data_IF_592937419400
#
_entry.id   IF_592937419400
#
_cell.length_a   1.000
_cell.length_b   1.000
_cell.length_c   1.000
_cell.angle_alpha   90.00
_cell.angle_beta   90.00
_cell.angle_gamma   90.00
#
_symmetry.space_group_name_H-M   'P 1'
#
loop_
_entity.id
_entity.type
_entity.pdbx_description
1 polymer ?
#
# COMPACT_ATOMS: atom_id res chain seq x y z
N UNK A 1 21.52 8.26 22.98
CA UNK A 1 20.84 7.73 24.43
C UNK A 1 19.59 6.43 24.50
N UNK A 2 19.31 5.58 25.06
CA UNK A 2 18.34 4.77 24.99
C UNK A 2 17.99 4.56 26.46
N UNK A 3 16.92 4.46 26.34
CA UNK A 3 15.88 4.37 27.58
C UNK A 3 14.82 3.21 27.49
N UNK A 4 14.32 2.88 28.94
CA UNK A 4 13.38 1.47 28.76
C UNK A 4 12.21 1.47 29.77
N UNK A 5 11.35 1.36 29.33
CA UNK A 5 10.17 1.31 30.42
C UNK A 5 9.02 0.77 30.03
N UNK A 6 8.68 0.01 31.36
CA UNK A 6 7.13 -0.44 31.42
C UNK A 6 6.26 0.52 30.78
N UNK A 7 5.32 0.05 29.76
CA UNK A 7 4.20 0.51 29.43
C UNK A 7 3.07 0.27 30.21
N UNK A 8 2.11 1.83 30.87
CA UNK A 8 0.96 0.99 31.36
C UNK A 8 -0.57 1.26 30.42
N UNK A 9 -0.17 1.73 29.13
CA UNK A 9 -1.45 1.11 28.03
C UNK A 9 -1.02 1.71 27.18
N UNK A 10 -1.40 1.02 26.00
CA UNK A 10 -1.47 0.57 24.35
C UNK A 10 -1.43 2.11 23.85
N UNK A 11 -0.72 2.56 23.10
CA UNK A 11 -1.17 3.75 21.99
C UNK A 11 -2.23 3.71 21.30
N UNK A 12 -2.93 4.89 21.12
CA UNK A 12 -3.84 4.74 19.85
C UNK A 12 -3.87 5.68 18.71
N UNK A 13 -2.44 5.98 18.73
CA UNK A 13 -2.44 7.31 17.79
C UNK A 13 -1.01 7.35 18.30
N UNK A 14 -0.02 8.54 17.40
CA UNK A 14 0.68 9.63 17.81
C UNK A 14 1.03 9.72 19.25
N UNK A 15 2.21 9.37 19.81
CA UNK A 15 2.30 9.55 21.57
C UNK A 15 3.81 10.13 21.66
N UNK A 16 3.90 10.90 22.83
CA UNK A 16 4.83 11.56 23.49
C UNK A 16 5.53 11.00 24.70
N UNK A 17 7.33 11.48 25.20
CA UNK A 17 7.82 10.91 26.21
C UNK A 17 8.63 11.84 26.36
N UNK A 18 8.36 12.04 27.61
CA UNK A 18 8.73 13.15 28.86
C UNK A 18 9.23 12.17 29.99
N UNK A 19 10.93 11.86 29.93
CA UNK A 19 11.38 11.03 30.86
C UNK A 19 11.63 12.16 31.84
N UNK A 20 11.61 11.93 32.96
CA UNK A 20 12.32 12.64 34.31
C UNK A 20 12.10 14.21 34.12
N UNK A 21 10.61 14.43 33.81
CA UNK A 21 10.29 15.92 33.81
C UNK A 21 10.85 16.84 32.52
N UNK A 22 11.88 16.17 31.41
CA UNK A 22 12.05 16.84 30.38
C UNK A 22 10.74 17.57 29.68
N UNK A 23 11.37 18.57 28.55
CA UNK A 23 10.26 18.79 27.36
C UNK A 23 9.67 17.22 26.72
N UNK A 24 8.63 16.89 26.69
CA UNK A 24 7.83 15.95 25.87
C UNK A 24 8.21 15.94 24.35
N UNK A 25 9.28 15.44 24.08
CA UNK A 25 9.28 14.99 22.61
C UNK A 25 8.81 13.72 21.61
N UNK A 26 8.30 13.56 20.58
CA UNK A 26 7.28 12.70 20.01
C UNK A 26 8.33 11.32 19.79
N UNK A 27 6.78 10.13 20.15
CA UNK A 27 7.83 8.78 19.98
C UNK A 27 7.19 8.40 18.44
N UNK A 28 8.44 7.90 17.65
CA UNK A 28 8.58 8.03 16.35
C UNK A 28 8.71 6.29 16.13
N UNK A 29 7.90 5.43 14.77
CA UNK A 29 8.61 4.23 15.03
C UNK A 29 9.72 4.55 14.07
N UNK A 30 10.08 2.79 13.42
CA UNK A 30 11.70 2.62 12.67
C UNK A 30 11.57 3.21 11.84
N UNK A 31 10.77 3.71 10.81
CA UNK A 31 10.34 4.80 9.65
C UNK A 31 10.07 6.23 9.97
N UNK A 32 10.68 6.47 10.88
CA UNK A 32 10.56 7.78 11.49
C UNK A 32 9.32 8.51 11.71
N UNK A 33 8.80 7.73 11.50
CA UNK A 33 6.61 8.35 11.13
C UNK A 33 6.14 8.40 12.90
N UNK A 34 5.48 9.09 12.69
CA UNK A 34 4.58 8.97 14.24
C UNK A 34 3.73 7.61 14.32
N UNK A 35 3.74 7.36 15.67
CA UNK A 35 2.60 5.81 15.68
C UNK A 35 1.35 5.91 15.42
N UNK A 36 0.76 5.04 14.66
CA UNK A 36 -0.59 4.57 14.62
C UNK A 36 -1.58 4.12 15.29
N UNK A 37 -0.98 3.42 16.10
CA UNK A 37 -1.77 2.73 17.20
C UNK A 37 -1.33 1.55 17.11
N UNK A 38 -1.05 0.93 18.51
CA UNK A 38 -1.16 -0.85 18.88
C UNK A 38 0.53 -0.88 18.70
N UNK A 39 1.60 0.12 18.49
CA UNK A 39 2.62 0.04 18.62
C UNK A 39 3.51 -0.19 19.69
N UNK A 40 2.83 0.53 20.90
CA UNK A 40 3.52 0.18 22.02
C UNK A 40 2.27 -0.62 22.13
N UNK A 41 2.53 -1.69 23.26
CA UNK A 41 1.72 -2.57 24.15
C UNK A 41 1.61 -2.03 25.47
N UNK A 42 0.48 -2.39 26.57
CA UNK A 42 0.36 -2.33 27.84
C UNK A 42 0.60 -2.94 28.50
N UNK A 43 1.77 -3.11 28.98
CA UNK A 43 2.34 -3.95 29.87
C UNK A 43 3.53 -4.36 29.18
N UNK A 44 3.87 -3.78 27.98
CA UNK A 44 5.07 -4.11 27.41
C UNK A 44 6.53 -3.94 27.80
N UNK A 45 7.12 -4.33 28.09
CA UNK A 45 8.52 -3.79 27.81
C UNK A 45 8.99 -3.07 26.35
N UNK A 46 9.19 -1.12 26.69
CA UNK A 46 9.16 -0.68 25.77
C UNK A 46 11.22 -0.01 25.51
N UNK A 47 11.27 0.29 24.35
CA UNK A 47 12.80 0.42 23.67
C UNK A 47 12.45 1.82 23.15
N UNK A 48 13.24 3.05 24.05
CA UNK A 48 13.24 4.23 22.89
C UNK A 48 14.56 4.63 22.92
N UNK A 49 14.94 5.37 21.88
CA UNK A 49 16.41 5.48 21.55
C UNK A 49 16.25 7.27 21.34
N UNK A 50 16.85 8.27 21.79
CA UNK A 50 16.81 9.98 21.37
C UNK A 50 17.57 9.84 20.35
N UNK A 51 17.08 10.36 19.13
CA UNK A 51 17.68 11.26 17.79
C UNK A 51 17.11 12.37 17.51
N UNK A 52 18.16 13.41 17.75
CA UNK A 52 17.66 14.73 17.68
C UNK A 52 17.75 15.11 16.20
N UNK A 53 18.03 14.23 15.21
CA UNK A 53 18.25 14.86 13.61
C UNK A 53 16.86 14.01 13.07
N UNK A 54 15.54 13.42 13.87
CA UNK A 54 14.67 13.09 13.37
C UNK A 54 13.70 14.36 13.87
N UNK A 55 13.13 14.91 12.98
CA UNK A 55 12.31 16.60 13.23
C UNK A 55 12.94 17.33 13.58
N UNK A 56 12.88 17.82 14.81
CA UNK A 56 13.26 18.69 16.42
C UNK A 56 14.01 17.88 17.18
N UNK A 57 14.42 16.52 16.76
CA UNK A 57 14.28 15.91 18.09
C UNK A 57 13.40 15.02 18.64
N UNK A 58 13.28 13.69 18.25
CA UNK A 58 12.74 12.68 18.43
C UNK A 58 12.53 11.20 19.37
N UNK A 59 12.22 10.26 20.00
CA UNK A 59 12.40 9.12 20.29
C UNK A 59 12.09 8.09 19.46
N UNK A 60 12.75 7.32 18.75
CA UNK A 60 12.88 6.65 18.04
C UNK A 60 12.12 5.43 18.93
N UNK A 61 11.05 4.62 18.59
CA UNK A 61 11.00 3.43 19.33
C UNK A 61 11.70 1.88 18.32
N UNK A 62 12.29 1.52 18.99
CA UNK A 62 13.09 0.37 18.98
C UNK A 62 12.46 -0.73 18.85
N UNK A 63 11.62 -1.09 20.32
CA UNK A 63 11.22 -2.40 20.64
C UNK A 63 10.13 -1.96 21.75
N UNK A 64 8.59 -2.40 21.40
CA UNK A 64 7.58 -2.73 22.49
C UNK A 64 7.24 -4.43 22.42
N UNK A 65 7.60 -4.80 23.09
CA UNK A 65 6.85 -6.05 23.87
C UNK A 65 5.50 -6.94 23.06
N UNK A 66 5.28 -7.16 22.62
CA UNK A 66 3.97 -7.46 21.70
C UNK A 66 3.34 -6.12 21.43
N UNK A 67 3.55 -5.44 21.24
CA UNK A 67 3.68 -4.03 20.23
C UNK A 67 3.31 -4.33 18.87
N UNK A 68 2.80 -3.70 17.85
CA UNK A 68 2.77 -3.77 16.44
C UNK A 68 3.85 -3.34 15.80
N UNK A 69 4.32 -3.96 14.32
CA UNK A 69 5.25 -2.71 14.28
C UNK A 69 4.66 -2.11 12.75
N UNK A 70 4.85 -1.21 12.54
CA UNK A 70 4.76 0.20 11.39
C UNK A 70 4.68 -0.47 9.98
N UNK A 71 3.49 -0.07 8.90
CA UNK A 71 4.38 -0.96 7.67
C UNK A 71 3.83 0.21 6.87
N UNK A 72 4.71 0.59 6.12
CA UNK A 72 4.49 1.99 5.48
C UNK A 72 4.15 1.13 3.75
N UNK A 73 3.82 1.98 2.88
CA UNK A 73 3.05 1.57 1.41
C UNK A 73 4.15 0.94 1.38
N UNK A 74 4.03 -0.69 0.63
CA UNK A 74 4.72 -1.50 0.04
C UNK A 74 4.89 -0.70 -1.09
N UNK A 75 5.98 -0.76 -2.00
CA UNK A 75 6.25 -0.25 -3.08
C UNK A 75 7.62 -1.09 -3.98
N UNK A 76 7.97 -1.95 -3.72
CA UNK A 76 9.18 -3.52 -3.73
C UNK A 76 7.93 -4.60 -3.72
N UNK A 77 8.50 -5.63 -4.57
CA UNK A 77 8.14 -7.10 -4.54
C UNK A 77 8.20 -7.74 -3.06
N UNK A 78 9.12 -7.80 -1.73
CA UNK A 78 9.41 -7.62 -1.19
C UNK A 78 9.27 -7.03 0.29
N UNK A 79 8.21 -6.05 -0.28
CA UNK A 79 7.40 -5.25 0.91
C UNK A 79 6.03 -5.98 1.44
N UNK A 80 5.89 -5.69 2.91
CA UNK A 80 4.93 -5.71 3.46
C UNK A 80 3.94 -4.65 2.87
N UNK A 81 2.82 -5.43 2.57
CA UNK A 81 1.59 -4.64 1.70
C UNK A 81 0.71 -4.20 3.54
N UNK A 82 0.17 -3.22 3.54
CA UNK A 82 -0.49 -1.91 4.45
C UNK A 82 -2.03 -2.47 3.97
N UNK A 83 -3.26 -2.39 5.04
CA UNK A 83 -4.00 -2.41 5.02
C UNK A 83 -4.94 -1.53 3.75
N UNK A 84 -4.51 -0.05 3.81
CA UNK A 84 -4.77 1.07 3.24
C UNK A 84 -4.85 0.02 1.76
N UNK A 85 -3.56 -0.15 1.45
CA UNK A 85 -3.27 -0.38 -0.48
C UNK A 85 -3.99 -1.74 -0.31
N UNK A 86 -4.46 -2.61 0.52
CA UNK A 86 -5.29 -4.03 0.04
C UNK A 86 -6.63 -3.36 -0.08
N UNK A 87 -7.23 -2.24 0.68
CA UNK A 87 -8.57 -1.87 0.83
C UNK A 87 -8.71 -0.64 -1.22
N UNK A 88 -7.99 -0.14 -1.02
CA UNK A 88 -7.48 0.44 -2.40
C UNK A 88 -7.64 -0.08 -3.61
N UNK A 89 -6.96 -2.00 -3.53
CA UNK A 89 -6.98 -2.29 -4.69
C UNK A 89 -5.68 -2.41 -5.39
N UNK A 90 -4.56 -0.90 -4.71
CA UNK A 90 -4.19 -0.73 -5.43
C UNK A 90 -2.26 -1.67 -5.79
N UNK A 91 -2.13 -2.83 -5.64
CA UNK A 91 -1.05 -3.67 -5.83
C UNK A 91 -2.04 -4.83 -6.57
N UNK A 92 -3.25 -4.83 -6.43
CA UNK A 92 -4.08 -6.23 -7.39
C UNK A 92 -4.96 -5.61 -8.47
N UNK A 93 -5.35 -4.53 -8.59
CA UNK A 93 -6.06 -3.79 -9.94
C UNK A 93 -5.31 -2.70 -9.95
N UNK A 94 -5.32 -2.50 -11.37
CA UNK A 94 -5.02 -1.34 -11.98
C UNK A 94 -5.40 -0.38 -13.03
N UNK A 95 -5.45 0.40 -12.91
CA UNK A 95 -6.32 1.25 -14.31
C UNK A 95 -5.17 2.00 -15.29
N UNK A 96 -5.81 0.94 -16.46
CA UNK A 96 -4.80 1.63 -17.78
C UNK A 96 -4.66 3.35 -17.96
N UNK A 97 -3.46 3.63 -18.83
CA UNK A 97 -3.53 4.87 -18.98
C UNK A 97 -3.78 4.48 -20.48
N UNK A 98 -3.34 5.64 -21.44
CA UNK A 98 -3.35 5.61 -22.54
C UNK A 98 -4.50 5.99 -23.61
N UNK A 99 -4.54 5.52 -25.08
CA UNK A 99 -5.60 5.20 -25.56
C UNK A 99 -5.76 3.87 -26.24
N UNK A 100 -6.86 3.13 -27.08
CA UNK A 100 -7.94 2.31 -27.07
C UNK A 100 -6.96 1.46 -27.46
N UNK A 101 -5.83 1.53 -28.45
CA UNK A 101 -5.01 0.70 -29.55
C UNK A 101 -3.66 0.48 -28.48
N UNK A 102 -3.05 1.42 -27.73
CA UNK A 102 -1.79 1.46 -26.93
C UNK A 102 -2.39 2.05 -25.74
N UNK A 103 -2.69 0.84 -24.79
CA UNK A 103 -2.74 1.43 -23.10
C UNK A 103 -1.29 0.90 -22.61
N UNK A 104 -1.49 1.36 -21.44
CA UNK A 104 0.08 1.81 -20.62
C UNK A 104 -0.44 1.59 -19.17
N UNK A 105 0.30 0.36 -18.81
CA UNK A 105 0.54 0.29 -17.19
C UNK A 105 1.52 0.15 -15.95
N UNK A 106 1.19 0.43 -15.29
CA UNK A 106 2.92 0.87 -13.93
C UNK A 106 2.53 0.42 -12.86
N UNK A 107 2.09 -0.61 -12.58
CA UNK A 107 2.22 -1.15 -11.65
C UNK A 107 3.20 -0.77 -10.33
N UNK A 108 2.43 -1.16 -9.47
CA UNK A 108 3.47 -0.96 -8.19
C UNK A 108 3.35 -2.33 -7.54
N UNK A 109 4.64 -3.02 -6.82
CA UNK A 109 6.00 -2.90 -7.47
C UNK A 109 5.52 -3.01 -8.95
N UNK A 110 6.90 -2.00 -10.15
CA UNK A 110 6.73 -2.22 -11.37
C UNK A 110 7.48 -3.42 -11.33
N UNK A 111 7.16 -4.27 -12.63
CA UNK A 111 7.98 -5.45 -13.37
C UNK A 111 9.01 -4.77 -13.81
N UNK A 112 10.03 -5.64 -13.79
CA UNK A 112 11.19 -6.01 -14.46
C UNK A 112 11.35 -6.46 -15.65
N UNK A 113 10.52 -7.68 -15.76
CA UNK A 113 10.39 -9.02 -16.82
C UNK A 113 8.96 -9.24 -16.76
N UNK A 114 8.52 -9.67 -17.85
CA UNK A 114 7.50 -10.66 -17.97
C UNK A 114 7.74 -12.26 -17.18
N UNK A 115 6.86 -12.70 -16.49
CA UNK A 115 7.03 -14.08 -16.51
C UNK A 115 5.80 -14.67 -16.20
N UNK A 116 6.35 -15.84 -16.56
CA UNK A 116 5.30 -16.81 -16.82
C UNK A 116 3.98 -16.74 -15.53
N UNK A 117 2.45 -17.09 -16.54
CA UNK A 117 1.44 -16.77 -15.49
C UNK A 117 1.22 -15.84 -15.04
N UNK A 118 2.01 -14.22 -15.30
CA UNK A 118 1.57 -13.73 -14.41
C UNK A 118 0.39 -13.34 -14.84
N UNK A 119 -0.56 -12.60 -14.15
CA UNK A 119 -2.18 -11.96 -14.41
C UNK A 119 -2.08 -10.26 -14.05
N UNK A 120 -2.77 -9.48 -14.32
CA UNK A 120 -2.95 -8.17 -14.18
C UNK A 120 -4.42 -8.14 -14.03
N UNK A 121 -5.03 -7.71 -12.98
CA UNK A 121 -6.72 -7.15 -13.06
C UNK A 121 -6.49 -6.01 -13.57
N UNK A 122 -7.30 -5.07 -14.45
CA UNK A 122 -7.30 -4.43 -15.34
C UNK A 122 -8.29 -3.34 -15.57
N UNK A 123 -8.88 -1.92 -14.67
CA UNK A 123 -9.86 -1.62 -15.36
C UNK A 123 -9.53 -0.52 -16.27
N UNK A 124 -10.06 -0.61 -17.53
CA UNK A 124 -9.68 -0.26 -18.90
C UNK A 124 -9.92 1.10 -18.61
N UNK A 125 -9.27 2.24 -19.10
CA UNK A 125 -9.58 3.67 -19.18
C UNK A 125 -10.52 4.15 -20.25
N UNK A 126 -9.88 3.36 -21.23
CA UNK A 126 -11.35 3.69 -22.97
C UNK A 126 -11.98 2.12 -23.47
N UNK A 127 -13.24 2.28 -23.87
CA UNK A 127 -13.79 1.33 -24.32
C UNK A 127 -12.73 0.30 -25.65
N UNK A 128 -12.15 -0.49 -25.58
CA UNK A 128 -11.97 -1.86 -26.27
C UNK A 128 -12.42 -1.47 -27.83
N UNK A 129 -11.46 -1.39 -28.39
CA UNK A 129 -11.72 -1.51 -30.27
C UNK A 129 -11.40 -3.19 -30.84
N UNK A 130 -10.78 -3.76 -30.01
CA UNK A 130 -10.38 -5.17 -30.59
C UNK A 130 -9.27 -5.50 -31.10
N UNK A 131 -8.51 -4.87 -30.95
CA UNK A 131 -6.88 -4.27 -31.64
C UNK A 131 -5.79 -3.32 -30.50
N UNK A 132 -6.33 -3.69 -29.23
CA UNK A 132 -5.76 -3.09 -27.98
C UNK A 132 -4.33 -3.43 -27.90
N UNK A 133 -3.79 -3.09 -27.52
CA UNK A 133 -2.29 -3.51 -26.98
C UNK A 133 -2.19 -2.51 -25.42
N UNK A 134 -1.09 -3.16 -24.40
CA UNK A 134 -1.03 -3.23 -23.15
C UNK A 134 1.05 -2.96 -23.46
N UNK A 135 1.28 -2.02 -22.62
CA UNK A 135 2.69 -2.15 -22.55
C UNK A 135 2.37 -1.79 -20.71
N UNK A 136 3.47 -2.47 -20.22
CA UNK A 136 3.79 -3.23 -18.48
C UNK A 136 4.76 -2.58 -17.89
N UNK A 137 5.01 -1.56 -17.71
CA UNK A 137 6.35 -0.80 -17.17
C UNK A 137 7.42 -0.49 -17.96
N UNK A 138 7.19 -0.36 -19.09
CA UNK A 138 7.67 -0.01 -20.61
C UNK A 138 8.15 -1.37 -20.93
N UNK A 139 8.46 -2.18 -20.74
CA UNK A 139 8.97 -3.59 -20.92
C UNK A 139 8.52 -4.37 -22.14
N UNK A 140 7.48 -3.61 -23.13
CA UNK A 140 7.40 -3.09 -24.53
C UNK A 140 6.09 -4.14 -24.93
N UNK A 141 5.23 -3.91 -25.87
CA UNK A 141 4.03 -4.07 -26.03
C UNK A 141 3.30 -5.61 -25.95
N UNK A 142 2.14 -6.18 -25.49
CA UNK A 142 1.60 -7.26 -25.67
C UNK A 142 0.05 -7.22 -25.98
N UNK A 143 -0.56 -8.26 -26.19
CA UNK A 143 -1.87 -8.36 -26.48
C UNK A 143 -2.66 -8.89 -25.42
N UNK A 144 -2.97 -7.72 -24.82
CA UNK A 144 -3.95 -8.18 -23.52
C UNK A 144 -5.08 -9.33 -23.94
N UNK A 145 -5.10 -10.75 -22.97
CA UNK A 145 -6.44 -11.98 -24.06
C UNK A 145 -6.97 -11.47 -22.29
N UNK A 146 -8.38 -11.03 -22.77
CA UNK A 146 -9.64 -10.49 -22.17
C UNK A 146 -10.08 -11.67 -21.41
N UNK A 147 -9.93 -12.54 -20.20
CA UNK A 147 -10.76 -12.92 -19.98
C UNK A 147 -12.12 -12.21 -19.11
N UNK A 148 -13.45 -12.05 -19.74
CA UNK A 148 -14.61 -11.60 -19.64
C UNK A 148 -15.08 -12.04 -17.73
N UNK A 149 -14.62 -11.56 -16.81
CA UNK A 149 -15.21 -11.62 -15.76
C UNK A 149 -16.95 -10.93 -15.87
N UNK A 150 -17.71 -11.92 -16.07
CA UNK A 150 -19.18 -10.86 -15.81
C UNK A 150 -19.00 -10.44 -14.75
N UNK A 151 -18.83 -8.90 -14.40
CA UNK A 151 -19.54 -8.08 -13.60
C UNK A 151 -20.71 -7.34 -14.14
N UNK A 152 -21.84 -7.39 -13.69
CA UNK A 152 -22.70 -6.31 -13.77
C UNK A 152 -22.77 -5.36 -13.13
N UNK A 153 -22.38 -4.22 -13.97
CA UNK A 153 -21.96 -3.02 -12.97
C UNK A 153 -23.35 -2.25 -11.94
N UNK A 154 -23.30 -1.99 -10.91
CA UNK A 154 -23.95 -1.60 -10.11
C UNK A 154 -24.62 -0.35 -10.16
N UNK A 155 -24.51 0.21 -11.21
CA UNK A 155 -24.91 1.67 -11.52
C UNK A 155 -25.15 1.48 -12.87
N UNK A 156 -26.53 1.08 -13.11
CA UNK A 156 -27.70 1.61 -14.24
C UNK A 156 -26.98 1.03 -15.34
N UNK A 157 -26.50 0.00 -15.94
CA UNK A 157 -25.64 0.18 -16.78
C UNK A 157 -25.54 -1.66 -17.53
N UNK A 158 -26.59 -1.40 -18.66
CA UNK A 158 -27.15 -2.97 -18.95
C UNK A 158 -25.90 -3.74 -18.89
N UNK A 159 -26.78 -4.97 -18.29
CA UNK A 159 -26.11 -6.25 -18.08
C UNK A 159 -25.99 -7.14 -19.63
N UNK A 160 -24.64 -6.48 -19.91
CA UNK A 160 -24.27 -7.78 -21.58
C UNK A 160 -24.38 -9.14 -21.10
N UNK A 161 -25.30 -10.35 -21.24
CA UNK A 161 -24.33 -11.61 -21.14
C UNK A 161 -23.61 -12.09 -22.53
N UNK A 162 -22.81 -13.31 -22.10
CA UNK A 162 -21.86 -13.22 -22.80
C UNK A 162 -21.72 -13.70 -24.44
N UNK A 163 -22.88 -13.94 -24.96
CA UNK A 163 -23.28 -14.41 -26.04
C UNK A 163 -23.94 -13.15 -27.17
N UNK A 164 -23.73 -11.92 -26.97
CA UNK A 164 -24.76 -10.98 -27.74
C UNK A 164 -23.88 -9.95 -27.32
N UNK A 165 -23.42 -9.47 -28.81
CA UNK A 165 -22.58 -8.02 -28.62
C UNK A 165 -23.63 -6.86 -28.25
N UNK A 166 -23.25 -6.27 -27.21
CA UNK A 166 -23.83 -5.02 -27.02
C UNK A 166 -23.45 -3.83 -28.29
N UNK A 167 -24.55 -3.65 -28.48
CA UNK A 167 -24.45 -2.22 -29.71
C UNK A 167 -24.82 -1.26 -29.05
N UNK A 168 -23.52 -0.55 -29.19
CA UNK A 168 -23.92 1.25 -28.89
C UNK A 168 -25.50 2.13 -29.10
#
# INVERSE_FOLDING_TARGET
>A
MTLRFKAANSNTGATTFSPNGISAAPIVGGNHTALQGGEIAATGDVWVQWNSSVGAGSWVLVESSGGGLQVASGTKSQHAINAGQAQAQSVTAFTTGGISTALTLTPVPAITAYAANQRFRLKLSQASTGADTINVSGLGVKKPEAVRLNWCQSSGGICCKPTRRCRI
#
